data_IF_991892055254
#
_entry.id   IF_991892055254
#
_cell.length_a   1.000
_cell.length_b   1.000
_cell.length_c   1.000
_cell.angle_alpha   90.00
_cell.angle_beta   90.00
_cell.angle_gamma   90.00
#
_symmetry.space_group_name_H-M   'P 1'
#
loop_
_entity.id
_entity.type
_entity.pdbx_description
1 polymer ?
#
# COMPACT_ATOMS: atom_id res chain seq x y z
N UNK A 1 -23.07 10.16 7.10
CA UNK A 1 -22.18 9.18 6.35
C UNK A 1 -21.13 10.43 6.09
N UNK A 2 -19.69 9.96 6.21
CA UNK A 2 -18.74 10.80 5.63
C UNK A 2 -18.29 9.36 4.81
N UNK A 3 -16.79 10.13 4.24
CA UNK A 3 -16.01 9.46 3.45
C UNK A 3 -14.61 9.40 4.06
N UNK A 4 -13.83 8.19 4.04
CA UNK A 4 -12.27 8.11 4.61
C UNK A 4 -11.64 7.85 3.48
N UNK A 5 -9.81 8.48 3.70
CA UNK A 5 -9.15 7.98 3.06
C UNK A 5 -8.26 7.02 3.17
N UNK A 6 -7.69 6.17 2.34
CA UNK A 6 -6.62 4.89 2.30
C UNK A 6 -5.24 5.67 1.81
N UNK A 7 -4.83 5.29 2.27
CA UNK A 7 -3.19 5.50 1.57
C UNK A 7 -2.16 4.25 1.20
N UNK A 8 -1.71 4.88 -0.16
CA UNK A 8 -0.31 3.99 0.07
C UNK A 8 0.88 5.44 -0.38
N UNK A 9 2.26 5.33 0.46
CA UNK A 9 2.79 6.52 0.37
C UNK A 9 4.22 5.89 0.28
N UNK A 10 4.98 5.61 -0.56
CA UNK A 10 6.31 5.45 -1.07
C UNK A 10 7.17 6.29 -1.15
N UNK A 11 7.96 7.17 -0.04
CA UNK A 11 8.92 7.86 0.45
C UNK A 11 9.89 7.24 -0.89
N UNK A 12 10.32 8.49 -1.59
CA UNK A 12 11.98 8.56 -2.19
C UNK A 12 13.09 7.94 -1.65
N UNK A 13 13.26 7.32 -0.78
CA UNK A 13 14.41 6.90 -0.37
C UNK A 13 15.79 7.38 -1.38
N UNK A 14 17.15 6.83 -0.52
CA UNK A 14 18.35 6.97 -1.35
C UNK A 14 18.29 5.76 -1.88
N UNK A 15 18.12 4.31 -1.42
CA UNK A 15 18.21 3.07 -2.49
C UNK A 15 16.59 3.50 -3.36
N UNK A 16 15.75 3.45 -3.03
CA UNK A 16 14.63 3.68 -4.33
C UNK A 16 15.17 4.71 -5.14
N UNK A 17 15.59 5.47 -5.14
CA UNK A 17 16.36 6.73 -6.10
C UNK A 17 17.32 6.18 -6.67
N UNK A 18 18.30 5.16 -6.60
CA UNK A 18 19.49 4.20 -7.24
C UNK A 18 18.64 3.10 -7.93
N UNK A 19 18.02 2.90 -7.60
CA UNK A 19 16.99 1.72 -8.67
C UNK A 19 16.20 2.42 -9.32
N UNK A 20 15.83 3.28 -9.10
CA UNK A 20 15.15 4.24 -10.55
C UNK A 20 16.22 4.72 -11.51
N UNK A 21 17.02 4.79 -11.21
CA UNK A 21 18.17 5.36 -11.87
C UNK A 21 18.92 3.90 -12.20
N UNK A 22 18.48 3.09 -11.98
CA UNK A 22 18.94 1.26 -12.96
C UNK A 22 17.66 0.76 -13.96
N UNK A 23 16.74 1.60 -14.20
CA UNK A 23 15.71 1.21 -14.99
C UNK A 23 14.41 0.16 -13.98
N UNK A 24 14.59 -0.44 -12.96
CA UNK A 24 14.77 -1.41 -12.05
C UNK A 24 12.47 -1.72 -12.54
N UNK A 25 12.46 -2.87 -11.88
CA UNK A 25 10.85 -2.74 -11.95
C UNK A 25 9.85 -2.56 -10.94
N UNK A 26 8.65 -1.69 -11.35
CA UNK A 26 8.11 -1.61 -10.36
C UNK A 26 7.88 -2.69 -8.99
N UNK A 27 7.78 -3.75 -9.33
CA UNK A 27 7.58 -5.09 -8.50
C UNK A 27 9.17 -4.76 -7.42
N UNK A 28 10.09 -4.21 -8.06
CA UNK A 28 11.22 -4.47 -6.97
C UNK A 28 11.40 -3.13 -6.38
N UNK A 29 10.54 -1.90 -6.61
CA UNK A 29 10.67 -0.12 -6.05
C UNK A 29 9.36 -0.81 -4.74
N UNK A 30 8.74 -1.81 -4.97
CA UNK A 30 7.36 -1.90 -4.22
C UNK A 30 8.50 -2.79 -2.80
N UNK A 31 8.84 -3.66 -3.07
CA UNK A 31 9.26 -4.53 -2.23
C UNK A 31 10.52 -3.52 -1.41
N UNK A 32 11.34 -2.60 -2.14
CA UNK A 32 12.32 -1.80 -0.59
C UNK A 32 11.16 -1.26 -0.44
N UNK A 33 10.14 -0.24 -0.86
CA UNK A 33 9.49 0.92 -0.04
C UNK A 33 8.66 -0.06 1.05
N UNK A 34 7.63 -1.34 0.75
CA UNK A 34 7.37 -2.06 1.79
C UNK A 34 8.32 -2.67 3.03
N UNK A 35 9.75 -2.74 2.67
CA UNK A 35 10.82 -3.06 3.74
C UNK A 35 10.97 -1.71 4.50
N UNK A 36 11.16 -0.53 3.78
CA UNK A 36 11.34 0.54 4.26
C UNK A 36 10.21 1.40 5.24
N UNK A 37 9.18 0.35 5.52
CA UNK A 37 7.75 1.04 5.90
C UNK A 37 6.64 1.37 5.09
N UNK A 38 6.88 1.37 3.84
CA UNK A 38 5.36 1.54 3.37
C UNK A 38 4.21 0.62 3.42
N UNK A 39 3.26 1.13 3.80
CA UNK A 39 1.80 0.14 3.81
C UNK A 39 1.36 0.26 2.48
N UNK A 40 0.86 -1.12 1.91
CA UNK A 40 -0.31 -1.04 0.67
C UNK A 40 -1.62 -0.52 1.08
N UNK A 41 -2.14 0.09 0.22
CA UNK A 41 -3.41 0.52 0.17
C UNK A 41 -4.48 -0.09 1.23
N UNK A 42 -4.88 -1.92 1.10
CA UNK A 42 -5.00 -3.03 1.45
C UNK A 42 -4.24 -2.96 2.90
N UNK A 43 -3.39 -2.56 3.41
CA UNK A 43 -2.60 -2.67 4.72
C UNK A 43 -3.10 -1.17 5.93
N UNK A 44 -3.58 -0.21 4.97
CA UNK A 44 -4.08 0.94 5.74
C UNK A 44 -5.60 0.90 5.83
N UNK A 45 -6.00 0.02 5.09
CA UNK A 45 -7.40 -0.41 5.16
C UNK A 45 -8.06 -0.65 6.01
N UNK A 46 -7.01 -2.14 6.04
CA UNK A 46 -7.25 -3.04 7.30
C UNK A 46 -6.81 -2.34 8.31
N UNK A 47 -5.83 -1.31 8.45
CA UNK A 47 -5.74 -0.83 10.12
C UNK A 47 -7.10 -0.02 10.41
N UNK A 48 -7.73 0.66 9.37
CA UNK A 48 -8.69 1.19 9.81
C UNK A 48 -10.39 0.52 10.35
N UNK A 49 -9.91 -1.01 9.59
CA UNK A 49 -10.75 -1.94 10.03
C UNK A 49 -11.17 -2.52 11.41
N UNK A 50 -9.68 -2.51 11.80
CA UNK A 50 -9.35 -3.19 13.28
C UNK A 50 -9.30 -2.02 14.08
N UNK A 51 -9.65 -0.76 14.07
CA UNK A 51 -10.21 0.68 14.73
C UNK A 51 -11.28 1.00 14.83
N UNK A 52 -12.30 0.35 13.99
CA UNK A 52 -13.71 0.16 13.89
C UNK A 52 -14.09 1.30 13.33
N UNK A 53 -13.76 1.74 11.91
CA UNK A 53 -14.14 3.26 11.40
C UNK A 53 -14.47 2.74 9.93
N UNK A 54 -14.02 2.00 9.34
CA UNK A 54 -14.70 1.43 8.30
C UNK A 54 -15.06 -0.42 8.31
N UNK A 55 -15.41 -0.72 7.43
CA UNK A 55 -16.03 -2.40 7.39
C UNK A 55 -14.99 -2.77 6.70
N UNK A 56 -14.63 -4.35 6.27
CA UNK A 56 -13.74 -5.47 5.62
C UNK A 56 -14.59 -5.23 4.26
N UNK A 57 -16.24 -5.41 3.94
CA UNK A 57 -16.54 -4.97 2.58
C UNK A 57 -16.47 -3.82 2.05
N UNK A 58 -16.46 -2.42 2.86
CA UNK A 58 -15.57 -1.35 2.49
C UNK A 58 -14.47 -1.22 1.41
N UNK A 59 -13.65 -1.88 2.25
CA UNK A 59 -11.99 -2.20 1.96
C UNK A 59 -11.83 -3.14 0.62
N UNK A 60 -12.46 -4.36 1.04
CA UNK A 60 -12.44 -4.99 -0.41
C UNK A 60 -13.14 -4.91 -1.33
N UNK A 61 -13.91 -3.90 -1.54
CA UNK A 61 -14.40 -3.30 -2.63
C UNK A 61 -13.58 -2.40 -3.83
N UNK A 62 -12.55 -1.52 -2.35
CA UNK A 62 -11.74 -0.39 -3.38
C UNK A 62 -9.96 -0.77 -3.02
N UNK A 63 -9.57 -2.25 -2.48
CA UNK A 63 -8.04 -2.60 -2.45
C UNK A 63 -8.16 -4.46 -3.26
N UNK A 64 -8.81 -4.20 -4.22
CA UNK A 64 -8.50 -5.80 -4.76
C UNK A 64 -7.84 -5.81 -5.71
N UNK A 65 -6.97 -5.29 -5.80
CA UNK A 65 -5.69 -5.18 -6.71
C UNK A 65 -4.35 -5.94 -6.09
N UNK A 66 -4.71 -5.18 -4.36
CA UNK A 66 -3.72 -5.69 -3.65
C UNK A 66 -4.03 -6.51 -2.85
N UNK A 67 -5.88 -7.00 -2.65
CA UNK A 67 -5.52 -8.19 -1.96
C UNK A 67 -5.40 -9.65 -3.05
N UNK A 68 -5.09 -9.87 -4.04
CA UNK A 68 -4.60 -10.36 -5.00
C UNK A 68 -3.19 -11.08 -4.93
N UNK A 69 -2.63 -10.09 -4.44
CA UNK A 69 -1.28 -10.38 -4.61
C UNK A 69 -1.01 -10.83 -2.99
N UNK A 70 -1.88 -11.46 -2.28
CA UNK A 70 -1.66 -12.35 -0.98
C UNK A 70 -1.79 -13.85 -1.24
N UNK A 71 -1.48 -13.88 -2.67
CA UNK A 71 -1.43 -15.36 -3.10
C UNK A 71 0.07 -15.99 -3.72
#
# INVERSE_FOLDING_TARGET
HGRRAVFEMMAISHPIRQKILQHCSSGELKQIAQKEGMRTLSQDGWRLVEAGVTTPDEILRVTKDDVLSFR
#
